data_IF_902664220364
#
_entry.id   IF_902664220364
#
_cell.length_a   1.000
_cell.length_b   1.000
_cell.length_c   1.000
_cell.angle_alpha   90.00
_cell.angle_beta   90.00
_cell.angle_gamma   90.00
#
_symmetry.space_group_name_H-M   'P 1'
#
loop_
_entity.id
_entity.type
_entity.pdbx_description
1 polymer ?
#
# COMPACT_ATOMS: atom_id res chain seq x y z
N UNK A 1 14.47 -1.50 -3.38
CA UNK A 1 14.23 -0.72 -4.40
C UNK A 1 12.62 -1.14 -3.57
N UNK A 2 11.44 0.10 -3.93
CA UNK A 2 10.42 -0.50 -2.77
C UNK A 2 9.39 -1.48 -3.60
N UNK A 3 8.67 -2.07 -2.77
CA UNK A 3 7.58 -3.29 -3.58
C UNK A 3 5.99 -2.59 -2.90
N UNK A 4 4.94 -2.52 -4.13
CA UNK A 4 4.17 -2.19 -3.94
C UNK A 4 3.14 -3.56 -4.25
N UNK A 5 2.06 -3.52 -4.05
CA UNK A 5 1.08 -4.76 -3.81
C UNK A 5 -0.36 -3.53 -4.06
N UNK A 6 -1.55 -4.52 -4.63
CA UNK A 6 -2.57 -3.74 -4.77
C UNK A 6 -3.57 -4.98 -5.04
N UNK A 7 -5.09 -4.59 -4.94
CA UNK A 7 -6.35 -5.40 -5.65
C UNK A 7 -7.68 -4.72 -5.76
N UNK A 8 -7.98 -4.68 -6.90
CA UNK A 8 -9.19 -3.79 -7.57
C UNK A 8 -9.80 -4.70 -7.76
N UNK A 9 -11.21 -4.41 -7.03
CA UNK A 9 -12.44 -5.25 -8.02
C UNK A 9 -13.55 -3.97 -8.45
N UNK A 10 -14.77 -4.22 -9.64
CA UNK A 10 -15.36 -3.49 -9.93
C UNK A 10 -16.50 -3.70 -9.00
N UNK A 11 -17.47 -2.68 -9.01
CA UNK A 11 -18.94 -3.02 -8.21
C UNK A 11 -19.47 -3.85 -8.63
N UNK A 12 -20.26 -4.83 -7.79
CA UNK A 12 -20.87 -6.16 -8.23
C UNK A 12 -19.92 -7.42 -8.12
N UNK A 13 -18.52 -7.08 -8.03
CA UNK A 13 -17.62 -8.35 -7.93
C UNK A 13 -16.82 -8.61 -6.64
N UNK A 14 -17.71 -8.20 -5.15
CA UNK A 14 -17.56 -8.09 -3.90
C UNK A 14 -16.36 -7.10 -3.79
N UNK A 15 -16.15 -7.25 -2.30
CA UNK A 15 -15.06 -6.62 -1.73
C UNK A 15 -13.56 -6.76 -2.16
N UNK A 16 -12.09 -6.30 -2.25
CA UNK A 16 -11.11 -6.52 -2.02
C UNK A 16 -10.80 -7.23 -0.88
N UNK A 17 -9.64 -7.40 -0.50
CA UNK A 17 -9.27 -9.11 0.26
C UNK A 17 -8.49 -8.31 1.28
N UNK A 18 -8.30 -7.51 2.29
CA UNK A 18 -6.87 -7.16 3.04
C UNK A 18 -6.13 -8.23 2.65
N UNK A 19 -6.31 -9.50 3.54
CA UNK A 19 -5.40 -11.12 3.72
C UNK A 19 -4.68 -10.74 2.84
N UNK A 20 -5.10 -10.86 0.91
CA UNK A 20 -4.25 -11.48 -0.15
C UNK A 20 -3.03 -9.80 -0.04
N UNK A 21 -3.81 -8.68 -0.30
CA UNK A 21 -2.83 -7.76 -0.42
C UNK A 21 -1.80 -7.30 0.68
N UNK A 22 -2.16 -7.77 1.59
CA UNK A 22 -0.78 -8.60 3.17
C UNK A 22 -0.14 -9.31 2.97
N UNK A 23 -0.42 -10.77 2.32
CA UNK A 23 0.52 -11.71 1.88
C UNK A 23 1.27 -10.73 0.60
N UNK A 24 1.02 -10.42 -0.61
CA UNK A 24 1.78 -9.88 -1.66
C UNK A 24 2.47 -8.66 -0.92
N UNK A 25 2.30 -8.22 -0.02
CA UNK A 25 3.45 -6.88 1.01
C UNK A 25 4.31 -7.68 1.46
N UNK A 26 4.18 -8.54 2.05
CA UNK A 26 5.01 -9.84 3.18
C UNK A 26 5.86 -10.41 2.16
N UNK A 27 5.65 -11.06 0.89
CA UNK A 27 6.21 -11.12 0.20
C UNK A 27 7.33 -10.90 -0.48
N UNK A 28 7.19 -9.52 -0.90
CA UNK A 28 7.81 -8.29 -0.80
C UNK A 28 8.72 -7.82 0.02
N UNK A 29 8.93 -7.83 1.45
CA UNK A 29 9.72 -7.33 2.12
C UNK A 29 11.48 -7.59 2.14
N UNK A 30 11.74 -7.96 1.62
CA UNK A 30 13.29 -7.77 0.95
C UNK A 30 13.19 -6.69 0.12
N UNK A 31 12.62 -6.33 -0.43
CA UNK A 31 12.56 -4.98 -1.35
C UNK A 31 12.70 -3.87 -0.58
N UNK A 32 11.87 -3.63 0.24
CA UNK A 32 11.53 -2.30 1.39
C UNK A 32 11.45 -3.13 2.59
N UNK A 33 12.69 -3.33 3.62
CA UNK A 33 12.63 -3.33 4.64
C UNK A 33 12.34 -2.58 6.00
N UNK A 34 12.46 -1.33 5.23
CA UNK A 34 12.68 -0.20 6.59
C UNK A 34 11.32 0.04 6.93
N UNK A 35 10.08 -0.36 6.03
CA UNK A 35 8.69 0.18 6.05
C UNK A 35 7.51 -0.21 5.31
N UNK A 36 6.66 -0.35 6.06
CA UNK A 36 5.01 -0.94 5.33
C UNK A 36 4.13 0.13 5.11
N UNK A 37 3.28 -0.38 4.80
CA UNK A 37 1.64 0.47 4.43
C UNK A 37 0.63 -0.09 4.03
N UNK A 38 -0.42 0.22 4.40
CA UNK A 38 -1.64 -0.35 3.71
C UNK A 38 -2.78 0.84 3.68
N UNK A 39 -3.72 0.57 2.19
CA UNK A 39 -4.28 2.07 2.32
C UNK A 39 -5.72 1.16 1.55
N UNK A 40 -6.89 1.69 2.09
CA UNK A 40 -8.05 0.92 1.43
C UNK A 40 -9.15 1.91 1.50
N UNK A 41 -9.90 2.10 0.50
CA UNK A 41 -10.75 2.66 -0.12
C UNK A 41 -11.83 1.64 -0.94
N UNK A 42 -12.83 2.06 -1.26
CA UNK A 42 -14.44 1.59 -1.65
C UNK A 42 -13.39 0.47 -3.04
N UNK A 43 -13.40 -0.76 -3.07
CA UNK A 43 -13.30 -1.40 -3.90
C UNK A 43 -11.88 -1.62 -4.52
N UNK A 44 -10.83 -0.67 -3.39
CA UNK A 44 -9.51 -0.72 -3.87
C UNK A 44 -8.63 -1.05 -2.72
N UNK A 45 -7.65 -1.75 -2.34
CA UNK A 45 -6.65 -2.00 -1.57
C UNK A 45 -5.42 -1.78 -1.66
N UNK A 46 -4.47 -0.74 -1.77
CA UNK A 46 -3.00 -0.41 -1.97
C UNK A 46 -2.19 -0.93 -0.86
N UNK A 47 -0.86 -1.63 -1.21
CA UNK A 47 0.08 -2.14 0.09
C UNK A 47 1.61 -1.55 -0.63
N UNK A 48 2.48 -1.10 0.20
CA UNK A 48 3.39 -0.72 0.12
C UNK A 48 4.66 -1.39 0.80
N UNK A 49 5.98 -1.69 0.43
CA UNK A 49 7.10 -1.88 1.22
C UNK A 49 7.97 -0.99 1.04
N UNK A 50 8.66 -0.31 1.90
CA UNK A 50 9.36 0.83 2.08
C UNK A 50 10.53 0.38 1.85
N UNK A 51 11.68 0.79 1.30
CA UNK A 51 12.92 0.70 1.06
C UNK A 51 12.93 2.92 1.74
N UNK A 52 14.09 3.12 2.82
CA UNK A 52 13.99 4.24 3.36
C UNK A 52 15.50 4.99 2.71
N UNK A 53 15.52 5.78 1.08
CA UNK A 53 16.35 6.43 0.78
C UNK A 53 16.15 7.92 1.01
N UNK A 54 15.22 8.36 0.22
CA UNK A 54 14.71 9.59 0.47
C UNK A 54 13.74 9.84 1.79
N UNK A 55 13.41 11.40 2.21
CA UNK A 55 13.05 11.86 3.78
C UNK A 55 13.10 9.98 4.51
N UNK A 56 14.00 10.49 5.60
CA UNK A 56 13.68 9.07 6.16
C UNK A 56 13.19 9.13 7.59
N UNK A 57 12.45 10.22 7.21
CA UNK A 57 11.48 10.38 8.46
C UNK A 57 10.22 9.86 8.54
N UNK A 58 9.07 9.22 9.22
CA UNK A 58 7.82 8.89 8.88
C UNK A 58 7.29 9.58 8.20
N UNK A 59 7.76 10.97 7.95
CA UNK A 59 6.43 11.91 7.00
C UNK A 59 6.90 11.46 4.97
N UNK A 60 7.74 10.70 4.96
CA UNK A 60 7.70 9.70 3.57
C UNK A 60 6.99 8.68 3.93
N UNK A 61 6.49 8.04 4.19
CA UNK A 61 5.54 6.46 4.81
C UNK A 61 4.87 6.62 3.82
N UNK A 62 4.35 5.32 3.36
CA UNK A 62 3.40 5.06 1.93
C UNK A 62 2.42 3.81 2.13
N UNK A 63 1.50 3.84 1.99
CA UNK A 63 0.61 4.64 1.03
C UNK A 63 0.52 6.34 1.52
N UNK A 64 0.88 7.11 0.58
CA UNK A 64 0.44 8.81 1.20
C UNK A 64 -0.96 9.19 0.45
N UNK A 65 -1.41 9.34 1.90
CA UNK A 65 -3.60 9.88 1.57
C UNK A 65 -3.27 11.64 0.92
N UNK A 66 -3.77 11.93 0.32
CA UNK A 66 -4.71 13.76 0.29
C UNK A 66 -5.51 13.70 1.18
N UNK A 67 -5.67 15.28 1.56
CA UNK A 67 -6.12 15.41 2.07
C UNK A 67 -7.43 15.33 2.68
N UNK A 68 -8.10 14.69 1.70
CA UNK A 68 -9.91 14.22 1.91
C UNK A 68 -9.48 12.50 2.51
N UNK A 69 -8.47 12.04 2.22
CA UNK A 69 -8.48 10.55 2.08
C UNK A 69 -9.07 9.76 0.81
N UNK A 70 -9.53 10.47 -0.01
CA UNK A 70 -10.28 9.38 -1.52
C UNK A 70 -8.26 9.57 -2.45
N UNK A 71 -7.84 9.86 -2.43
CA UNK A 71 -6.40 9.45 -3.29
C UNK A 71 -5.32 9.15 -2.51
N UNK A 72 -4.85 7.90 -2.90
CA UNK A 72 -3.78 7.25 -2.22
C UNK A 72 -2.41 7.36 -3.65
N UNK A 73 -1.08 7.20 -3.05
CA UNK A 73 -0.07 7.40 -3.50
C UNK A 73 1.16 6.35 -3.08
N UNK A 74 1.19 5.50 -4.19
CA UNK A 74 1.89 4.68 -3.54
C UNK A 74 3.46 3.98 -4.47
#
# INVERSE_FOLDING_TARGET
MCGIAGEIRRPGHGQPQSHLVEAMNESQVHRGPDGEGIWMHDGVILGHRRLTILDLTDTGKQPMTGADERVALT
#
